data_IF_406355540912
#
_entry.id   IF_406355540912
#
_cell.length_a   1.000
_cell.length_b   1.000
_cell.length_c   1.000
_cell.angle_alpha   90.00
_cell.angle_beta   90.00
_cell.angle_gamma   90.00
#
_symmetry.space_group_name_H-M   'P 1'
#
loop_
_entity.id
_entity.type
_entity.pdbx_description
1 polymer ?
#
# COMPACT_ATOMS: atom_id res chain seq x y z
N UNK A 1 -4.31 -19.24 14.67
CA UNK A 1 -4.96 -18.06 13.93
C UNK A 1 -4.00 -18.43 12.77
N UNK A 2 -4.21 -18.60 11.66
CA UNK A 2 -3.55 -19.19 10.58
C UNK A 2 -3.79 -18.12 10.00
N UNK A 3 -3.02 -17.55 9.32
CA UNK A 3 -2.77 -16.97 8.74
C UNK A 3 -2.96 -16.06 7.86
N UNK A 4 -2.50 -15.05 8.12
CA UNK A 4 -2.32 -13.94 6.93
C UNK A 4 -0.60 -13.49 7.36
N UNK A 5 0.05 -13.78 6.12
CA UNK A 5 1.18 -13.29 5.91
C UNK A 5 1.51 -11.78 5.91
N UNK A 6 2.14 -10.87 6.74
CA UNK A 6 2.40 -9.84 6.34
C UNK A 6 3.74 -9.43 5.63
N UNK A 7 3.34 -8.22 4.61
CA UNK A 7 4.30 -8.06 3.58
C UNK A 7 4.48 -6.69 3.58
N UNK A 8 5.99 -6.36 2.88
CA UNK A 8 5.91 -4.83 2.91
C UNK A 8 6.78 -5.06 1.42
N UNK A 9 5.98 -3.53 0.20
CA UNK A 9 6.54 -2.90 -0.69
C UNK A 9 7.77 -2.31 0.03
N UNK A 10 9.05 -2.59 -1.15
CA UNK A 10 10.30 -1.92 -0.73
C UNK A 10 9.60 -0.71 -1.63
N UNK A 11 9.12 0.54 -1.71
CA UNK A 11 8.97 1.64 -3.20
C UNK A 11 9.87 2.33 -3.00
N UNK A 12 10.94 2.84 -3.83
CA UNK A 12 12.15 3.72 -4.45
C UNK A 12 11.43 4.88 -4.24
N UNK A 13 10.32 5.18 -4.17
CA UNK A 13 9.75 6.34 -4.39
C UNK A 13 9.62 7.03 -2.90
N UNK A 14 9.88 8.67 -2.78
CA UNK A 14 9.37 9.39 -1.91
C UNK A 14 8.15 10.17 -1.77
N UNK A 15 7.24 10.36 -1.64
CA UNK A 15 5.91 10.94 -1.64
C UNK A 15 6.34 12.27 -1.19
N UNK A 16 5.87 13.41 -1.05
CA UNK A 16 6.07 14.65 -0.90
C UNK A 16 4.65 15.63 -0.81
N UNK A 17 4.18 16.00 0.04
CA UNK A 17 3.25 17.28 -0.06
C UNK A 17 3.91 18.73 0.31
N UNK A 18 2.44 19.36 -0.03
CA UNK A 18 2.78 21.16 0.68
C UNK A 18 3.03 21.40 2.41
N UNK A 19 3.57 21.90 3.16
CA UNK A 19 3.56 21.85 4.20
C UNK A 19 1.79 21.97 4.58
N UNK A 20 2.11 21.39 6.18
CA UNK A 20 0.46 20.87 6.82
C UNK A 20 -0.18 19.96 5.91
N UNK A 21 0.07 19.09 5.13
CA UNK A 21 -0.45 17.80 4.27
C UNK A 21 -0.11 16.83 4.55
N UNK A 22 -0.70 15.59 4.99
CA UNK A 22 -0.26 14.39 5.36
C UNK A 22 -1.35 13.64 4.20
N UNK A 23 -0.89 12.05 3.98
CA UNK A 23 -1.06 11.17 2.39
C UNK A 23 -1.37 9.83 3.31
N UNK A 24 -2.89 9.80 3.64
CA UNK A 24 -3.84 8.30 3.27
C UNK A 24 -2.93 7.75 2.06
N UNK A 25 -2.52 5.95 2.63
CA UNK A 25 -2.19 5.16 1.46
C UNK A 25 -3.43 4.15 1.98
N UNK A 26 -3.98 3.83 1.01
CA UNK A 26 -5.22 2.85 1.38
C UNK A 26 -5.08 1.61 0.66
N UNK A 27 -6.13 0.90 0.04
CA UNK A 27 -6.28 -0.17 -0.82
C UNK A 27 -7.14 0.51 -2.08
N UNK A 28 -7.00 0.21 -3.25
CA UNK A 28 -7.34 0.97 -4.61
C UNK A 28 -8.93 0.79 -4.19
N UNK A 29 -9.33 1.69 -4.80
CA UNK A 29 -11.10 1.39 -4.71
C UNK A 29 -11.83 0.48 -5.92
N UNK A 30 -12.21 -0.90 -5.29
CA UNK A 30 -13.04 -1.41 -6.08
C UNK A 30 -12.32 -2.20 -6.99
N UNK A 31 -10.98 -2.78 -6.47
CA UNK A 31 -10.20 -3.56 -7.05
C UNK A 31 -9.64 -4.93 -6.38
N UNK A 32 -10.97 -5.83 -6.49
CA UNK A 32 -10.44 -7.17 -5.57
C UNK A 32 -10.21 -8.08 -6.24
N UNK A 33 -9.71 -7.81 -7.19
CA UNK A 33 -8.74 -9.23 -8.13
C UNK A 33 -7.36 -9.54 -8.40
N UNK A 34 -6.88 -8.53 -7.56
CA UNK A 34 -5.61 -8.62 -6.74
C UNK A 34 -5.18 -8.99 -5.74
N UNK A 35 -4.43 -10.09 -5.18
CA UNK A 35 -4.58 -11.25 -4.15
C UNK A 35 -3.45 -10.31 -3.40
N UNK A 36 -3.94 -9.51 -2.81
CA UNK A 36 -2.94 -8.57 -1.80
C UNK A 36 -4.27 -7.31 -1.63
N UNK A 37 -4.06 -7.15 0.19
CA UNK A 37 -4.88 -6.28 0.56
C UNK A 37 -3.77 -5.23 1.44
N UNK A 38 -3.60 -3.82 0.57
CA UNK A 38 -2.31 -3.13 1.38
C UNK A 38 -3.21 -2.36 2.53
N UNK A 39 -2.42 -2.38 4.06
CA UNK A 39 -2.89 -1.69 4.94
C UNK A 39 -3.14 -0.49 4.84
N UNK A 40 -4.07 0.26 5.13
CA UNK A 40 -4.22 1.79 5.64
C UNK A 40 -3.16 2.13 6.34
N UNK A 41 -2.90 3.69 5.70
CA UNK A 41 -1.54 4.20 6.44
C UNK A 41 -2.00 5.82 6.44
N UNK A 42 -1.18 6.23 7.19
CA UNK A 42 -1.41 8.08 7.76
C UNK A 42 0.16 8.40 7.81
N UNK A 43 0.55 8.75 6.51
CA UNK A 43 1.91 9.72 6.12
C UNK A 43 2.16 10.92 6.59
N UNK A 44 2.85 11.72 7.34
CA UNK A 44 2.82 13.77 7.24
C UNK A 44 3.82 13.62 6.42
N UNK A 45 3.73 13.36 4.75
CA UNK A 45 4.54 13.72 3.97
C UNK A 45 4.78 15.13 3.35
N UNK A 46 4.49 15.98 3.86
CA UNK A 46 5.53 17.22 4.44
C UNK A 46 6.66 16.87 5.06
N UNK A 47 6.75 16.19 6.10
CA UNK A 47 7.98 16.04 6.89
C UNK A 47 8.62 14.64 6.81
N UNK A 48 8.30 13.83 5.88
CA UNK A 48 8.66 12.26 6.23
C UNK A 48 8.99 12.15 4.48
N UNK A 49 10.46 12.45 4.43
CA UNK A 49 11.70 12.25 3.08
C UNK A 49 12.37 11.13 3.30
N UNK A 50 11.73 9.83 3.42
CA UNK A 50 12.46 8.82 3.46
C UNK A 50 11.21 7.70 2.46
N UNK A 51 11.70 6.69 1.10
CA UNK A 51 11.13 6.03 0.58
C UNK A 51 9.56 5.69 1.46
N UNK A 52 8.74 5.48 1.01
CA UNK A 52 7.12 5.27 1.22
C UNK A 52 7.28 3.41 1.18
N UNK A 53 7.01 2.85 2.61
CA UNK A 53 7.22 1.51 2.10
C UNK A 53 5.40 1.06 2.35
N UNK A 54 4.95 -0.21 1.90
CA UNK A 54 3.26 0.05 1.87
C UNK A 54 3.28 -1.52 2.26
N UNK A 55 3.39 -1.84 3.47
CA UNK A 55 2.65 -3.06 4.45
C UNK A 55 1.28 -3.89 3.45
N UNK A 56 1.19 -4.73 3.34
CA UNK A 56 -0.04 -5.62 2.82
C UNK A 56 0.50 -7.28 3.50
N UNK A 57 -1.45 -7.22 3.16
CA UNK A 57 -1.82 -8.94 3.34
C UNK A 57 -1.72 -9.68 2.38
N UNK A 58 -1.18 -10.58 2.43
CA UNK A 58 -1.51 -11.73 1.06
C UNK A 58 -2.37 -12.65 0.98
N UNK A 59 -3.56 -12.21 0.30
CA UNK A 59 -4.78 -12.91 0.39
C UNK A 59 -4.73 -14.44 -0.22
N UNK A 60 -3.58 -14.78 -1.02
CA UNK A 60 -4.07 -15.72 -1.35
C UNK A 60 -4.03 -17.21 -0.20
N UNK A 61 -4.89 -17.75 -0.58
CA UNK A 61 -5.33 -18.87 0.26
C UNK A 61 -4.89 -20.27 -0.29
N UNK A 62 -4.57 -20.55 -1.45
CA UNK A 62 -4.10 -21.88 -1.68
C UNK A 62 -2.90 -22.05 -1.63
N UNK A 63 -2.69 -23.19 -0.53
CA UNK A 63 -1.08 -23.61 -0.45
C UNK A 63 -0.44 -24.01 -1.59
N UNK A 64 -0.89 -24.25 -2.92
CA UNK A 64 -0.19 -25.12 -3.53
C UNK A 64 -0.43 -24.10 -4.42
N UNK A 65 -0.90 -22.68 -4.56
CA UNK A 65 -0.77 -22.03 -5.83
C UNK A 65 0.86 -21.55 -5.82
N UNK A 66 1.25 -21.80 -6.93
CA UNK A 66 2.76 -21.30 -6.92
C UNK A 66 3.30 -20.17 -7.11
N UNK A 67 2.80 -19.45 -7.44
CA UNK A 67 3.08 -17.78 -7.46
C UNK A 67 1.64 -17.16 -7.90
N UNK A 68 1.66 -15.93 -7.78
CA UNK A 68 0.52 -14.70 -8.00
C UNK A 68 1.10 -13.26 -8.79
N UNK A 69 1.07 -13.65 -9.95
CA UNK A 69 1.59 -12.64 -10.59
C UNK A 69 0.52 -11.30 -10.70
N UNK A 70 1.31 -10.13 -10.40
CA UNK A 70 0.43 -8.62 -10.52
C UNK A 70 0.89 -7.78 -11.51
N UNK A 71 0.03 -7.78 -12.72
CA UNK A 71 0.92 -7.62 -14.01
C UNK A 71 1.13 -6.10 -13.65
N UNK A 72 2.63 -5.93 -14.31
CA UNK A 72 3.16 -4.17 -14.15
C UNK A 72 1.47 -3.23 -14.42
N UNK A 73 1.96 -1.99 -14.09
CA UNK A 73 0.59 -1.48 -14.17
C UNK A 73 -0.56 -1.56 -13.89
N UNK A 74 -0.52 -2.98 -12.65
CA UNK A 74 -1.73 -2.78 -11.84
C UNK A 74 -1.58 -1.65 -10.66
N UNK A 75 -2.56 -1.41 -10.15
CA UNK A 75 -3.27 -0.49 -8.99
C UNK A 75 -2.26 -1.40 -7.99
N UNK A 76 -1.79 -1.00 -6.69
CA UNK A 76 -1.61 -1.27 -5.98
C UNK A 76 -1.92 -0.85 -4.50
N UNK A 77 -1.99 0.82 -4.47
CA UNK A 77 -2.23 1.61 -3.42
C UNK A 77 -3.17 2.86 -3.79
N UNK A 78 -3.81 3.29 -3.20
CA UNK A 78 -4.37 4.93 -3.44
C UNK A 78 -4.03 5.64 -2.77
N UNK A 79 -3.90 6.80 -3.05
CA UNK A 79 -2.61 7.52 -2.26
C UNK A 79 -4.02 9.18 -2.16
N UNK A 80 -4.31 9.39 -0.94
CA UNK A 80 -5.03 10.80 -0.77
C UNK A 80 -4.41 11.36 0.13
N UNK A 81 -4.13 12.98 -0.22
CA UNK A 81 -3.50 13.59 0.38
C UNK A 81 -4.48 14.58 0.96
N UNK A 82 -4.25 14.88 2.02
CA UNK A 82 -5.22 15.93 2.53
C UNK A 82 -4.37 16.75 3.84
N UNK A 83 -5.34 18.11 4.20
CA UNK A 83 -4.86 19.17 4.84
C UNK A 83 -4.66 18.87 6.32
N UNK A 84 -3.70 18.78 6.94
CA UNK A 84 -4.30 18.64 8.24
C UNK A 84 -4.51 20.07 9.15
N UNK A 85 -5.98 19.97 9.95
CA UNK A 85 -6.35 21.23 10.06
C UNK A 85 -5.40 22.60 10.73
#
# INVERSE_FOLDING_TARGET
>A
MTGYTVCKFMSPWIVETAPGYSTMFLPPINRLEIPIVPLVGLVDTDTYFNNVNIPFIHTAMEPDEKKHVIPAGTPICQVIPYKRS
#
